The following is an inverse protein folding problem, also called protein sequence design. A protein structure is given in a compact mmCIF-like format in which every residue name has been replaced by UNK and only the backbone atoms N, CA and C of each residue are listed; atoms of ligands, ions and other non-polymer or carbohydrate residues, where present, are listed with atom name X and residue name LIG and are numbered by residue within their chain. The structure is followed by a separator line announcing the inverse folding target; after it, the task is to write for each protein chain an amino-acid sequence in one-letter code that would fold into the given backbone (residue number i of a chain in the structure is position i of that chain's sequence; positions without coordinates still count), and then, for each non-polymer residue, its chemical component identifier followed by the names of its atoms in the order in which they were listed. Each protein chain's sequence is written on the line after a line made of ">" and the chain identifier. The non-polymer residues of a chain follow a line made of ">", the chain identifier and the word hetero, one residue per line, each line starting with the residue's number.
data_IF_877280820899
#
_entry.id   IF_877280820899
#
_cell.length_a   1.000
_cell.length_b   1.000
_cell.length_c   1.000
_cell.angle_alpha   90.00
_cell.angle_beta   90.00
_cell.angle_gamma   90.00
#
_symmetry.space_group_name_H-M   'P 1'
#
loop_
_entity.id
_entity.type
_entity.pdbx_description
1 polymer ?
#
# COMPACT_ATOMS: atom_id res chain seq x y z
N UNK A 1 -27.67 -16.57 5.51
CA UNK A 1 -26.39 -16.86 4.78
C UNK A 1 -25.54 -15.90 5.18
N UNK A 2 -24.66 -16.24 6.08
CA UNK A 2 -23.58 -15.14 6.00
C UNK A 2 -22.56 -14.40 5.09
N UNK A 3 -22.27 -13.80 4.86
CA UNK A 3 -21.59 -13.04 3.33
C UNK A 3 -20.45 -12.69 4.03
N UNK A 4 -19.86 -13.05 5.22
CA UNK A 4 -18.43 -13.05 5.66
C UNK A 4 -17.20 -13.73 5.24
N UNK A 5 -17.55 -15.39 5.04
CA UNK A 5 -17.05 -16.01 4.56
C UNK A 5 -16.11 -16.16 3.39
N UNK A 6 -17.29 -14.98 2.26
CA UNK A 6 -16.52 -15.16 1.01
C UNK A 6 -15.25 -14.77 0.46
N UNK A 7 -14.80 -13.58 1.62
CA UNK A 7 -13.37 -12.74 2.05
C UNK A 7 -11.91 -14.07 1.54
N UNK A 8 -12.30 -15.49 2.21
CA UNK A 8 -11.03 -16.27 2.85
C UNK A 8 -10.43 -17.33 1.49
N UNK A 9 -11.39 -16.93 0.54
CA UNK A 9 -10.50 -17.91 -0.79
C UNK A 9 -10.13 -16.95 -2.11
N UNK A 10 -9.86 -15.76 -2.22
CA UNK A 10 -9.17 -15.47 -2.59
C UNK A 10 -7.75 -15.45 -3.21
N UNK A 11 -6.92 -16.21 -1.73
CA UNK A 11 -5.51 -16.39 -2.43
C UNK A 11 -5.05 -17.67 -1.65
N UNK A 12 -5.08 -19.06 -2.38
CA UNK A 12 -4.53 -20.08 -2.51
C UNK A 12 -3.37 -19.67 -2.91
N UNK A 13 -2.21 -20.41 -2.75
CA UNK A 13 -0.86 -20.40 -2.53
C UNK A 13 0.18 -20.74 -3.31
N UNK A 14 0.87 -20.01 -4.33
CA UNK A 14 1.99 -20.67 -4.88
C UNK A 14 2.92 -19.93 -4.48
N UNK A 15 4.16 -21.23 -3.93
CA UNK A 15 4.39 -21.07 -2.44
C UNK A 15 6.25 -20.29 -2.60
N UNK A 16 6.72 -20.19 -3.70
CA UNK A 16 8.48 -19.60 -3.62
C UNK A 16 8.64 -17.94 -3.84
N UNK A 17 8.15 -17.76 -4.83
CA UNK A 17 8.58 -16.55 -5.61
C UNK A 17 7.72 -15.34 -5.12
N UNK A 18 6.05 -16.10 -4.96
CA UNK A 18 5.39 -14.77 -4.70
C UNK A 18 5.70 -14.77 -2.74
N UNK A 19 6.41 -15.39 -2.00
CA UNK A 19 6.67 -14.73 -0.87
C UNK A 19 8.20 -13.79 -0.61
N UNK A 20 8.73 -13.87 -1.86
CA UNK A 20 10.08 -12.97 -1.62
C UNK A 20 9.43 -12.00 -2.10
N UNK A 21 8.81 -11.79 -3.24
CA UNK A 21 7.95 -10.15 -3.47
C UNK A 21 6.92 -9.76 -2.29
N UNK A 22 6.13 -10.71 -1.50
CA UNK A 22 5.71 -10.20 -0.99
C UNK A 22 6.11 -9.41 0.16
N UNK A 23 7.44 -10.17 0.80
CA UNK A 23 8.09 -9.56 1.96
C UNK A 23 8.95 -8.51 1.89
N UNK A 24 9.66 -8.16 0.33
CA UNK A 24 10.08 -6.69 -0.50
C UNK A 24 8.93 -5.68 -0.06
N UNK A 25 7.86 -6.09 -0.92
CA UNK A 25 6.72 -5.13 -0.78
C UNK A 25 6.42 -4.23 0.90
N UNK A 26 6.29 -5.67 1.95
CA UNK A 26 6.57 -5.35 3.32
C UNK A 26 7.00 -4.22 3.61
N UNK A 27 8.42 -4.69 3.61
CA UNK A 27 9.44 -4.05 4.06
C UNK A 27 9.77 -2.51 3.50
N UNK A 28 9.49 -2.60 1.60
CA UNK A 28 9.13 -0.80 1.66
C UNK A 28 8.21 -0.48 2.23
N UNK A 29 7.00 -0.55 2.64
CA UNK A 29 5.58 -0.09 2.53
C UNK A 29 5.84 0.79 4.30
N UNK A 30 6.45 -0.15 5.29
CA UNK A 30 7.05 -0.68 6.33
C UNK A 30 8.14 1.01 6.39
N UNK A 31 8.69 1.01 5.59
CA UNK A 31 9.51 1.48 6.04
C UNK A 31 9.51 3.27 5.56
N UNK A 32 8.81 3.23 4.34
CA UNK A 32 8.30 4.43 3.79
C UNK A 32 7.28 5.39 5.06
N UNK A 33 6.43 3.88 5.54
CA UNK A 33 5.36 4.52 6.29
C UNK A 33 5.92 5.22 7.76
N UNK A 34 7.20 4.65 7.65
CA UNK A 34 7.83 4.92 9.42
C UNK A 34 8.53 6.30 8.86
N UNK A 35 9.00 6.07 7.76
CA UNK A 35 9.51 7.26 7.33
C UNK A 35 8.27 8.80 7.75
N UNK A 36 7.60 8.92 7.48
CA UNK A 36 5.93 9.79 6.80
C UNK A 36 5.84 10.24 8.36
N UNK A 37 5.75 8.94 9.27
CA UNK A 37 5.10 8.98 10.57
C UNK A 37 5.99 9.72 11.44
N UNK A 38 7.96 9.65 11.27
CA UNK A 38 8.83 10.44 12.14
C UNK A 38 8.48 11.55 11.32
N UNK A 39 8.67 12.50 10.03
CA UNK A 39 8.80 13.46 9.76
C UNK A 39 7.32 14.57 10.27
N UNK A 40 6.27 13.86 10.44
CA UNK A 40 4.96 14.31 10.93
C UNK A 40 5.18 14.95 12.22
N UNK A 41 5.92 13.43 13.22
CA UNK A 41 5.95 13.79 14.36
C UNK A 41 7.07 15.09 14.93
N UNK A 42 8.35 15.16 14.19
CA UNK A 42 9.34 16.25 14.05
C UNK A 42 8.35 17.60 13.44
N UNK A 43 8.05 17.77 12.47
CA UNK A 43 7.72 19.01 11.84
C UNK A 43 8.31 18.94 10.84
N UNK A 44 9.05 18.04 10.50
CA UNK A 44 9.58 17.99 9.14
C UNK A 44 9.29 17.61 7.63
N UNK A 45 8.52 19.22 7.21
CA UNK A 45 8.05 19.30 5.90
C UNK A 45 9.13 18.96 4.81
N UNK A 46 10.36 19.16 4.90
CA UNK A 46 11.10 18.62 3.85
C UNK A 46 11.30 17.11 3.42
N UNK A 47 11.30 16.28 4.87
CA UNK A 47 11.57 14.89 5.05
C UNK A 47 10.35 14.34 4.79
N UNK A 48 8.69 14.84 5.25
CA UNK A 48 7.70 14.65 4.86
C UNK A 48 7.50 14.43 3.11
N UNK A 49 8.24 15.62 2.83
CA UNK A 49 7.78 15.46 1.03
C UNK A 49 8.36 14.50 0.59
N UNK A 50 9.53 14.51 1.05
CA UNK A 50 10.08 13.12 0.31
C UNK A 50 9.70 11.61 0.58
N UNK A 51 9.62 11.74 1.57
CA UNK A 51 8.93 10.22 2.19
C UNK A 51 7.38 10.32 1.27
N UNK A 52 6.57 11.50 1.17
CA UNK A 52 5.43 11.04 -0.15
C UNK A 52 5.99 10.96 -1.23
N UNK A 53 7.09 11.32 -1.66
CA UNK A 53 7.54 11.24 -3.16
C UNK A 53 7.64 9.74 -3.38
N UNK A 54 8.20 9.26 -2.22
CA UNK A 54 8.53 7.78 -2.69
C UNK A 54 7.44 6.71 -2.81
N UNK A 55 6.34 7.63 -1.72
CA UNK A 55 4.49 6.99 -1.21
C UNK A 55 4.27 6.65 -2.74
N UNK A 56 4.34 7.88 -3.55
CA UNK A 56 3.45 7.81 -4.51
C UNK A 56 4.14 6.92 -5.76
N UNK A 57 5.61 6.94 -5.94
CA UNK A 57 6.60 6.31 -6.71
C UNK A 57 6.01 4.64 -6.55
N UNK A 58 6.03 4.17 -5.22
CA UNK A 58 5.38 2.77 -4.68
C UNK A 58 4.23 2.71 -5.07
N UNK A 59 2.82 3.12 -5.03
CA UNK A 59 1.71 3.42 -5.49
C UNK A 59 1.53 3.30 -6.68
N UNK A 60 2.33 4.07 -7.86
CA UNK A 60 2.19 4.18 -8.93
C UNK A 60 2.75 2.72 -9.65
N UNK A 61 4.01 2.29 -9.08
CA UNK A 61 4.86 0.79 -9.87
C UNK A 61 3.81 -0.18 -8.94
N UNK A 62 2.88 -0.16 -7.93
CA UNK A 62 1.47 -1.28 -7.91
C UNK A 62 0.84 -1.17 -8.88
N UNK A 63 0.16 0.34 -9.55
CA UNK A 63 -0.86 0.46 -10.23
C UNK A 63 -0.22 -0.11 -11.32
N UNK A 64 0.79 0.07 -11.80
CA UNK A 64 1.36 -0.66 -13.13
C UNK A 64 1.35 -1.95 -13.40
N UNK A 65 1.43 -2.69 -12.51
CA UNK A 65 1.98 -4.20 -11.77
C UNK A 65 0.61 -4.63 -12.39
N UNK A 66 -0.40 -4.19 -11.31
CA UNK A 66 -1.90 -4.61 -11.96
C UNK A 66 -2.49 -4.59 -12.46
N UNK A 67 -2.09 -3.29 -13.78
CA UNK A 67 -2.24 -3.23 -15.08
C UNK A 67 -1.95 -4.15 -15.91
N UNK A 68 -0.74 -4.92 -15.59
CA UNK A 68 -0.48 -6.70 -16.93
C UNK A 68 -1.69 -6.84 -16.65
N UNK A 69 -1.57 -7.49 -18.22
CA UNK A 69 -2.74 -8.88 -18.16
C UNK A 69 -2.55 -10.28 -17.63
N UNK A 70 -1.03 -9.97 -17.67
CA UNK A 70 -0.14 -11.38 -17.04
C UNK A 70 -0.47 -11.46 -15.43
N UNK A 71 -1.01 -10.41 -14.86
CA UNK A 71 -1.18 -9.92 -13.60
C UNK A 71 -2.31 -11.29 -12.83
N UNK A 72 -1.95 -12.16 -11.95
CA UNK A 72 -3.02 -12.88 -11.48
C UNK A 72 -3.75 -12.73 -9.98
N UNK A 73 -3.76 -11.10 -10.00
CA UNK A 73 -4.71 -11.22 -8.65
C UNK A 73 -5.81 -10.35 -9.20
N UNK A 74 -7.20 -11.35 -8.63
CA UNK A 74 -8.76 -10.89 -8.63
C UNK A 74 -8.98 -9.43 -9.38
N UNK A 75 -9.94 -9.20 -10.33
CA UNK A 75 -10.02 -7.94 -10.76
C UNK A 75 -10.37 -7.34 -9.45
N UNK A 76 -11.04 -7.29 -8.86
CA UNK A 76 -11.46 -6.06 -7.83
C UNK A 76 -10.05 -5.87 -7.11
N UNK A 77 -9.62 -6.79 -6.50
CA UNK A 77 -8.30 -6.00 -6.21
C UNK A 77 -7.28 -5.26 -6.53
N UNK A 78 -7.27 -5.79 -8.08
CA UNK A 78 -6.28 -5.05 -9.27
C UNK A 78 -7.31 -3.60 -9.22
N UNK A 79 -8.45 -3.46 -9.54
CA UNK A 79 -9.08 -2.31 -9.69
C UNK A 79 -9.41 -1.66 -8.16
N UNK A 80 -8.88 -1.91 -6.38
CA UNK A 80 -9.37 -1.37 -5.47
C UNK A 80 -7.32 -1.24 -5.58
N UNK A 81 -6.52 -1.44 -5.60
CA UNK A 81 -5.26 -1.08 -5.86
C UNK A 81 -5.16 -0.11 -6.70
N UNK A 82 -5.40 0.47 -7.88
CA UNK A 82 -5.31 1.54 -9.33
C UNK A 82 -6.22 2.52 -8.28
N UNK A 83 -7.10 2.42 -7.69
CA UNK A 83 -8.08 3.21 -6.94
C UNK A 83 -7.27 4.06 -5.69
N UNK A 84 -6.65 3.08 -5.11
CA UNK A 84 -5.69 3.60 -3.58
C UNK A 84 -4.29 3.96 -4.38
N UNK A 85 -4.00 3.54 -5.41
CA UNK A 85 -3.05 4.74 -6.27
C UNK A 85 -3.42 6.20 -6.49
N UNK A 86 -4.51 6.00 -7.19
CA UNK A 86 -4.90 7.60 -7.66
C UNK A 86 -5.40 8.49 -5.88
N UNK A 87 -6.23 7.86 -5.47
CA UNK A 87 -6.29 8.23 -4.18
C UNK A 87 -5.09 8.90 -3.28
N UNK A 88 -3.94 7.70 -3.25
CA UNK A 88 -2.76 8.18 -2.43
C UNK A 88 -1.98 9.40 -3.52
N UNK A 89 -2.44 9.74 -4.53
CA UNK A 89 -1.19 10.68 -5.67
C UNK A 89 -2.27 12.51 -5.23
N UNK A 90 -3.19 11.94 -5.28
CA UNK A 90 -4.46 13.23 -4.99
C UNK A 90 -4.11 14.02 -4.04
N UNK A 91 -4.15 13.32 -2.29
CA UNK A 91 -4.15 13.36 -1.47
C UNK A 91 -2.75 13.51 -0.88
N UNK A 92 -1.71 13.00 -1.64
CA UNK A 92 -0.41 13.89 -1.50
C UNK A 92 -0.12 15.03 -1.72
N UNK A 93 -0.68 15.51 -3.09
CA UNK A 93 -1.16 17.14 -3.38
C UNK A 93 -1.84 17.67 -2.16
N UNK A 94 -2.69 17.36 -1.62
CA UNK A 94 -3.19 18.39 -0.84
C UNK A 94 -1.91 18.30 0.71
N UNK A 95 -1.66 17.40 1.01
CA UNK A 95 -0.71 17.44 1.66
C UNK A 95 1.11 18.49 1.20
N UNK A 96 1.76 18.24 0.35
CA UNK A 96 2.30 19.10 0.08
C UNK A 96 1.68 20.79 0.15
N UNK A 97 0.36 20.95 -0.24
CA UNK A 97 -0.35 22.29 -0.23
C UNK A 97 -0.27 22.52 1.26
N UNK A 98 -0.18 21.82 2.05
CA UNK A 98 -0.53 22.11 3.71
C UNK A 98 -2.14 22.28 3.98
N UNK A 99 -2.89 21.75 2.55
CA UNK A 99 -4.37 21.93 3.22
C UNK A 99 -4.84 20.20 3.94
N UNK A 100 -3.90 19.27 3.79
CA UNK A 100 -3.99 17.97 5.00
C UNK A 100 -3.11 17.67 5.26
N UNK A 101 -3.70 16.38 6.30
CA UNK A 101 -2.80 15.71 6.91
C UNK A 101 -2.12 14.47 6.33
N UNK A 102 -1.38 13.98 6.57
CA UNK A 102 -0.44 12.65 5.70
C UNK A 102 -1.22 11.51 6.32
N UNK A 103 -1.73 11.58 7.91
CA UNK A 103 -2.77 10.52 8.79
C UNK A 103 -3.26 9.66 7.63
N UNK A 104 -4.48 10.15 6.36
CA UNK A 104 -5.18 8.85 5.53
C UNK A 104 -4.06 7.51 5.01
N UNK A 105 -2.96 8.66 4.56
CA UNK A 105 -1.81 7.89 4.00
C UNK A 105 -1.16 6.70 4.53
N UNK A 106 -0.84 7.59 5.89
CA UNK A 106 -0.32 6.23 6.89
C UNK A 106 -1.43 5.35 7.34
N UNK A 107 -2.68 5.25 7.67
CA UNK A 107 -3.83 4.51 7.74
C UNK A 107 -4.25 3.23 6.53
N UNK A 108 -4.14 3.79 4.81
CA UNK A 108 -4.03 3.47 4.30
C UNK A 108 -2.73 2.27 4.35
N UNK A 109 -1.80 2.58 4.59
CA UNK A 109 -0.39 1.88 4.46
C UNK A 109 -0.48 0.82 5.78
N UNK A 110 -1.38 1.21 6.84
CA UNK A 110 -1.10 0.28 7.86
C UNK A 110 -2.25 -0.79 7.59
N UNK A 111 -3.02 -0.35 6.92
CA UNK A 111 -4.21 -1.30 6.25
C UNK A 111 -3.75 -2.54 5.47
N UNK A 112 -2.88 -2.11 4.46
CA UNK A 112 -1.88 -3.11 3.59
C UNK A 112 -0.92 -4.09 4.19
N UNK A 113 -0.22 -3.44 5.15
CA UNK A 113 0.54 -3.78 5.82
C UNK A 113 0.11 -4.94 6.97
N UNK A 114 -0.95 -4.54 7.24
CA UNK A 114 -1.74 -5.73 8.24
C UNK A 114 -2.36 -6.77 7.37
N UNK A 115 -2.95 -6.76 6.02
CA UNK A 115 -3.00 -7.38 5.15
C UNK A 115 -2.36 -8.55 5.13
N UNK A 116 -0.88 -7.90 4.10
CA UNK A 116 0.07 -8.66 4.15
C UNK A 116 0.42 -9.79 4.93
N UNK A 117 0.98 -9.06 6.20
CA UNK A 117 1.26 -9.57 7.43
C UNK A 117 0.54 -10.98 7.86
N UNK A 118 -0.76 -11.09 7.50
CA UNK A 118 -2.00 -12.31 7.67
C UNK A 118 -1.89 -13.18 6.66
N UNK A 119 -1.07 -13.07 5.89
CA UNK A 119 -0.66 -13.82 4.20
C UNK A 119 0.98 -14.81 4.56
N UNK A 120 1.49 -13.82 5.31
CA UNK A 120 3.07 -14.04 5.24
C UNK A 120 3.26 -15.29 6.53
N UNK A 121 1.94 -14.84 7.69
CA UNK A 121 1.83 -15.81 8.80
C UNK A 121 0.67 -16.77 9.02
N UNK A 122 0.24 -17.10 7.82
CA UNK A 122 -0.78 -17.82 7.12
C UNK A 122 -0.41 -19.30 7.02
N UNK A 123 0.39 -19.93 8.19
CA UNK A 123 0.93 -21.39 8.37
C UNK A 123 0.00 -22.42 8.79
#
# INVERSE_FOLDING_TARGET
>A
MNSFAQAQRAYAPTQAPIKTARSTEYEVIARISHRMKRAMQQDDFPALAEALHENNKLWTTLAIDVGNPDNLLPDELRARIVYLADFTRLHSHKVMRKTETAVPLLEINAAILKGLKHEVSGK
#
